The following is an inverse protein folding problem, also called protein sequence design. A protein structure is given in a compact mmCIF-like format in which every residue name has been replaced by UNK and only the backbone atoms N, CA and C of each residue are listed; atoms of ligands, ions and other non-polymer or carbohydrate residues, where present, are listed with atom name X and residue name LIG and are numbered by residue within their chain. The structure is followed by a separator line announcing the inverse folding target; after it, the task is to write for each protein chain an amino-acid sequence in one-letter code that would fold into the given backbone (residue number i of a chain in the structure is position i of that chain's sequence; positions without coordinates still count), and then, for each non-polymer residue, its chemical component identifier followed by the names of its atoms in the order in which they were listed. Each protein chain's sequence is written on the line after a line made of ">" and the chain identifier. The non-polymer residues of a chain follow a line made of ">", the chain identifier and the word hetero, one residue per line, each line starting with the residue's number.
data_IF_643719734504
#
_entry.id   IF_643719734504
#
_cell.length_a   1.000
_cell.length_b   1.000
_cell.length_c   1.000
_cell.angle_alpha   90.00
_cell.angle_beta   90.00
_cell.angle_gamma   90.00
#
_symmetry.space_group_name_H-M   'P 1'
#
loop_
_entity.id
_entity.type
_entity.pdbx_description
1 polymer ?
#
# COMPACT_ATOMS: atom_id res chain seq x y z
N UNK A 1 30.43 18.80 -10.85
CA UNK A 1 29.99 18.32 -12.15
C UNK A 1 29.02 18.50 -12.20
N UNK A 2 27.94 18.87 -13.51
CA UNK A 2 26.35 19.43 -13.65
C UNK A 2 25.78 18.33 -13.63
N UNK A 3 24.48 18.38 -13.10
CA UNK A 3 23.33 17.26 -13.10
C UNK A 3 22.93 17.03 -15.05
N UNK A 4 22.96 18.49 -15.55
CA UNK A 4 22.15 18.27 -16.61
C UNK A 4 23.51 17.77 -17.63
N UNK A 5 24.88 18.14 -17.53
CA UNK A 5 25.72 17.39 -18.19
C UNK A 5 25.83 16.27 -18.04
N UNK A 6 25.64 15.75 -16.85
CA UNK A 6 25.54 14.32 -16.44
C UNK A 6 24.08 13.47 -17.50
N UNK A 7 23.36 14.24 -17.54
CA UNK A 7 21.89 13.66 -18.29
C UNK A 7 21.97 13.74 -19.02
N UNK A 8 22.98 14.68 -20.42
CA UNK A 8 22.72 14.49 -21.67
C UNK A 8 23.91 13.57 -22.17
N UNK A 9 24.80 13.26 -21.25
CA UNK A 9 26.01 12.14 -21.44
C UNK A 9 25.09 10.77 -21.22
N UNK A 10 24.22 10.55 -20.45
CA UNK A 10 23.89 9.75 -20.12
C UNK A 10 22.22 8.83 -21.13
N UNK A 11 21.88 9.62 -21.74
CA UNK A 11 20.77 10.13 -22.68
C UNK A 11 21.60 9.91 -24.30
N UNK A 12 22.96 9.78 -24.34
CA UNK A 12 23.43 10.28 -25.41
C UNK A 12 24.20 8.78 -25.32
N UNK A 13 24.46 8.02 -24.29
CA UNK A 13 25.26 6.71 -24.36
C UNK A 13 24.36 5.86 -24.56
N UNK A 14 22.71 5.79 -24.15
CA UNK A 14 21.97 5.46 -23.95
C UNK A 14 21.26 5.19 -25.76
N UNK A 15 21.11 6.56 -25.98
CA UNK A 15 20.47 6.47 -27.68
C UNK A 15 21.56 5.47 -28.21
N UNK A 16 22.42 5.70 -28.22
CA UNK A 16 23.75 5.60 -29.24
C UNK A 16 23.94 3.50 -28.77
N UNK A 17 22.97 2.97 -27.53
CA UNK A 17 23.09 2.01 -27.45
C UNK A 17 21.79 0.74 -28.36
N UNK A 18 21.13 1.75 -27.53
CA UNK A 18 19.56 1.38 -28.34
C UNK A 18 19.32 1.29 -29.68
N UNK A 19 20.18 2.27 -30.50
CA UNK A 19 20.20 2.43 -32.07
C UNK A 19 20.81 1.06 -32.72
N UNK A 20 21.99 0.60 -31.93
CA UNK A 20 22.44 0.00 -32.74
C UNK A 20 22.15 -1.31 -32.75
N UNK A 21 21.31 -2.01 -32.10
CA UNK A 21 20.44 -2.87 -32.43
C UNK A 21 19.58 -2.51 -34.02
N UNK A 22 19.28 -1.24 -34.31
CA UNK A 22 18.01 -1.21 -34.76
C UNK A 22 18.73 -1.16 -36.37
N UNK A 23 18.05 -2.51 -37.17
CA UNK A 23 18.79 -2.48 -38.74
C UNK A 23 17.34 -2.29 -39.70
N UNK A 24 16.93 -1.68 -40.27
CA UNK A 24 15.87 -1.05 -40.91
C UNK A 24 15.95 -0.98 -42.49
N UNK A 25 15.87 -1.60 -43.07
CA UNK A 25 16.27 -1.23 -44.30
C UNK A 25 15.18 -0.41 -45.13
N UNK A 26 13.77 -0.36 -45.46
CA UNK A 26 12.91 0.09 -45.83
C UNK A 26 13.12 1.91 -45.45
N UNK A 27 13.91 2.82 -46.56
CA UNK A 27 13.49 4.08 -45.73
C UNK A 27 12.87 4.99 -45.24
N UNK A 28 11.38 4.55 -45.50
CA UNK A 28 10.40 4.85 -44.78
C UNK A 28 10.35 5.35 -43.52
N UNK A 29 10.72 3.31 -43.08
CA UNK A 29 10.55 3.19 -41.60
C UNK A 29 11.58 3.63 -40.84
N UNK A 30 12.46 3.21 -41.61
CA UNK A 30 13.78 4.23 -41.01
C UNK A 30 14.29 5.68 -40.63
N UNK A 31 13.35 6.63 -41.59
CA UNK A 31 12.97 8.01 -41.46
C UNK A 31 12.34 8.10 -40.19
N UNK A 32 11.17 7.37 -40.38
CA UNK A 32 9.94 7.67 -39.11
C UNK A 32 10.68 7.39 -37.71
N UNK A 33 11.59 6.66 -37.80
CA UNK A 33 11.66 5.82 -36.37
C UNK A 33 12.92 7.48 -36.08
N UNK A 34 13.62 7.03 -36.80
CA UNK A 34 15.03 8.65 -36.48
C UNK A 34 14.34 9.59 -36.16
N UNK A 35 13.25 9.84 -36.79
CA UNK A 35 12.26 11.21 -36.26
C UNK A 35 11.75 11.16 -34.76
N UNK A 36 11.15 10.00 -34.56
CA UNK A 36 10.48 9.78 -32.91
C UNK A 36 11.85 9.82 -32.00
N UNK A 37 13.12 9.01 -32.36
CA UNK A 37 14.20 9.52 -31.53
C UNK A 37 14.52 10.65 -31.06
N UNK A 38 14.58 11.64 -32.74
CA UNK A 38 14.86 13.02 -32.07
C UNK A 38 14.24 13.91 -31.67
N UNK A 39 12.55 13.50 -31.80
CA UNK A 39 11.68 14.31 -30.85
C UNK A 39 11.88 13.89 -28.81
N UNK A 40 12.71 13.06 -29.02
CA UNK A 40 13.46 12.51 -27.22
C UNK A 40 11.71 11.45 -26.94
N UNK A 41 11.17 10.60 -27.92
CA UNK A 41 9.99 9.74 -27.33
C UNK A 41 10.55 8.59 -26.78
N UNK A 42 11.74 8.25 -26.59
CA UNK A 42 11.99 7.31 -25.81
C UNK A 42 12.91 7.54 -24.14
N UNK A 43 13.39 8.91 -24.14
CA UNK A 43 13.61 9.29 -23.16
C UNK A 43 13.03 11.00 -23.32
N UNK A 44 11.68 11.08 -22.11
CA UNK A 44 10.98 11.88 -22.19
C UNK A 44 11.76 13.14 -21.46
N UNK A 45 11.43 14.27 -20.86
CA UNK A 45 11.82 15.53 -19.94
C UNK A 45 11.85 14.78 -18.81
N UNK A 46 12.31 14.43 -17.19
CA UNK A 46 12.25 14.24 -16.28
C UNK A 46 10.84 14.61 -16.16
N UNK A 47 9.96 13.76 -15.47
CA UNK A 47 8.91 13.98 -14.49
C UNK A 47 8.52 14.75 -13.62
N UNK A 48 8.86 16.10 -13.10
CA UNK A 48 8.79 16.41 -12.53
C UNK A 48 7.47 16.99 -11.66
N UNK A 49 6.90 15.79 -10.16
CA UNK A 49 5.81 15.55 -9.73
C UNK A 49 6.22 16.16 -8.59
N UNK A 50 5.09 17.21 -8.40
CA UNK A 50 4.87 17.42 -6.58
C UNK A 50 3.96 16.65 -6.34
N UNK A 51 4.22 15.52 -5.18
CA UNK A 51 3.38 14.81 -5.03
C UNK A 51 2.85 15.63 -3.31
N UNK A 52 1.96 16.29 -2.98
CA UNK A 52 1.57 17.10 -1.81
C UNK A 52 1.32 15.90 -1.03
N UNK A 53 1.47 16.06 0.21
CA UNK A 53 1.17 15.37 1.53
C UNK A 53 -0.59 14.78 1.62
N UNK A 54 -0.88 13.92 2.32
CA UNK A 54 -2.18 13.82 2.45
C UNK A 54 -2.47 14.74 3.54
N UNK A 55 -3.87 15.10 3.60
CA UNK A 55 -4.32 15.87 4.94
C UNK A 55 -4.42 14.92 6.39
N UNK A 56 -3.99 15.28 7.05
CA UNK A 56 -3.72 14.29 8.44
C UNK A 56 -5.28 14.26 8.97
N UNK A 57 -5.77 12.87 9.58
CA UNK A 57 -6.89 12.43 10.17
C UNK A 57 -6.71 12.49 11.22
N UNK A 58 -5.94 12.60 12.23
CA UNK A 58 -5.86 12.53 13.62
C UNK A 58 -4.78 11.04 14.17
N UNK A 59 -4.92 10.53 15.55
CA UNK A 59 -3.74 9.78 15.37
C UNK A 59 -4.86 8.43 15.96
N UNK A 60 -4.70 7.10 15.94
CA UNK A 60 -5.57 6.12 16.52
C UNK A 60 -5.83 6.18 18.08
N UNK A 61 -4.82 6.66 18.83
CA UNK A 61 -4.64 6.74 19.82
C UNK A 61 -5.72 8.02 20.60
N UNK A 62 -6.15 9.20 19.84
CA UNK A 62 -6.97 9.94 19.81
C UNK A 62 -8.59 9.49 19.98
N UNK A 63 -8.52 8.28 18.69
CA UNK A 63 -9.64 8.37 17.82
C UNK A 63 -10.33 6.20 19.41
N UNK A 64 -9.12 6.47 20.12
CA UNK A 64 -9.39 5.47 21.09
C UNK A 64 -10.31 6.28 22.40
N UNK A 65 -9.05 7.16 22.25
CA UNK A 65 -9.69 8.14 23.89
C UNK A 65 -11.06 8.80 23.59
N UNK A 66 -11.23 9.18 22.36
CA UNK A 66 -13.00 9.36 21.85
C UNK A 66 -14.02 8.59 22.24
N UNK A 67 -13.37 7.06 22.38
CA UNK A 67 -14.40 5.80 22.15
C UNK A 67 -14.91 5.23 20.93
N UNK A 68 -14.29 5.79 20.02
CA UNK A 68 -14.71 5.60 18.21
C UNK A 68 -14.37 4.16 18.04
N UNK A 69 -12.26 3.95 18.23
CA UNK A 69 -12.08 2.68 18.18
C UNK A 69 -12.13 1.86 19.43
N UNK A 70 -11.69 0.63 19.42
CA UNK A 70 -11.24 -0.02 20.66
C UNK A 70 -10.41 0.07 21.06
N UNK A 71 -10.22 -0.05 22.80
CA UNK A 71 -8.70 -0.42 23.36
C UNK A 71 -7.82 -0.51 22.42
N UNK A 72 -7.68 -1.96 22.76
CA UNK A 72 -6.70 -2.79 21.39
C UNK A 72 -6.41 -1.86 20.26
N UNK A 73 -6.95 -1.19 19.78
CA UNK A 73 -6.78 -0.79 18.37
C UNK A 73 -5.46 -0.07 18.82
N UNK A 74 -5.60 0.84 19.76
CA UNK A 74 -4.45 1.97 20.10
C UNK A 74 -3.09 0.48 20.16
N UNK A 75 -2.86 -0.63 20.79
CA UNK A 75 -1.57 -1.53 20.95
C UNK A 75 -1.56 -2.27 19.29
N UNK A 76 -2.65 -2.44 18.64
CA UNK A 76 -2.75 -3.55 17.18
C UNK A 76 -2.35 -2.31 16.34
N UNK A 77 -2.24 -0.94 15.68
CA UNK A 77 -2.11 0.10 15.12
C UNK A 77 -1.24 0.85 15.17
N UNK A 78 0.10 -0.08 15.76
CA UNK A 78 1.75 1.29 15.58
C UNK A 78 2.72 1.04 14.54
N UNK A 79 3.14 2.08 13.94
CA UNK A 79 4.20 1.92 13.18
C UNK A 79 5.49 1.60 13.58
N UNK A 80 6.40 0.78 12.70
CA UNK A 80 7.87 0.16 13.11
C UNK A 80 7.71 -0.66 14.57
N UNK A 81 6.97 -1.38 14.34
CA UNK A 81 7.13 -2.61 15.32
C UNK A 81 8.10 -3.64 15.03
N UNK A 82 9.33 -3.48 15.25
CA UNK A 82 10.34 -4.39 15.39
C UNK A 82 10.23 -5.31 16.17
N UNK A 83 11.22 -6.62 16.17
CA UNK A 83 11.17 -7.76 17.25
C UNK A 83 11.40 -7.12 18.14
N UNK A 84 12.76 -5.86 18.84
CA UNK A 84 13.32 -5.48 19.91
C UNK A 84 12.69 -4.15 19.87
N UNK A 85 11.08 -3.52 19.44
CA UNK A 85 10.41 -2.45 20.07
C UNK A 85 9.19 -2.67 20.45
N UNK A 86 8.84 -3.22 21.22
CA UNK A 86 7.43 -3.69 21.88
C UNK A 86 6.43 -3.14 21.63
N UNK A 87 6.81 -1.88 21.95
CA UNK A 87 5.34 -0.75 21.58
C UNK A 87 5.57 0.35 20.73
N UNK A 88 6.36 -0.05 19.61
CA UNK A 88 6.18 0.40 18.05
C UNK A 88 5.92 1.99 18.14
N UNK A 89 5.75 3.17 17.17
CA UNK A 89 5.21 4.43 17.19
C UNK A 89 3.62 4.59 16.74
N UNK A 90 3.08 6.07 17.91
CA UNK A 90 1.65 5.89 17.34
C UNK A 90 1.63 6.25 15.69
N UNK A 91 0.14 5.59 15.16
CA UNK A 91 0.21 5.93 13.70
C UNK A 91 -0.84 7.15 13.94
N UNK A 92 -0.21 7.72 12.89
CA UNK A 92 -1.29 9.10 12.39
C UNK A 92 -2.08 9.04 11.44
N UNK A 93 -3.33 9.03 11.17
CA UNK A 93 -4.23 8.60 9.53
C UNK A 93 -3.73 9.63 8.77
N UNK A 94 -4.37 9.39 7.74
CA UNK A 94 -4.79 10.08 6.86
C UNK A 94 -6.63 10.81 6.54
N UNK A 95 -7.00 11.84 6.78
CA UNK A 95 -8.02 11.78 6.51
C UNK A 95 -9.24 11.22 5.86
N UNK A 96 -9.01 10.71 4.80
CA UNK A 96 -9.79 9.48 3.99
C UNK A 96 -10.09 8.26 5.03
N UNK A 97 -8.97 7.78 5.67
CA UNK A 97 -8.80 6.77 6.48
C UNK A 97 -10.05 7.03 7.65
N UNK A 98 -9.14 7.96 8.30
CA UNK A 98 -10.15 8.80 9.68
C UNK A 98 -12.05 9.22 9.09
N UNK A 99 -12.14 9.37 8.29
CA UNK A 99 -13.24 9.44 7.52
C UNK A 99 -13.95 8.41 7.04
N UNK A 100 -13.38 7.11 6.30
CA UNK A 100 -14.03 5.60 6.42
C UNK A 100 -14.38 5.08 8.07
N UNK A 101 -13.48 5.54 8.72
CA UNK A 101 -13.82 4.66 10.17
C UNK A 101 -14.66 5.09 10.59
N UNK A 102 -15.13 6.51 10.53
CA UNK A 102 -16.19 7.33 11.08
C UNK A 102 -17.94 6.43 10.28
N UNK A 103 -17.63 6.37 8.98
CA UNK A 103 -18.96 5.71 8.07
C UNK A 103 -18.95 4.69 8.35
N UNK A 104 -18.17 3.64 8.44
CA UNK A 104 -18.28 2.35 8.48
C UNK A 104 -18.79 2.03 9.90
N UNK A 105 -18.12 3.19 11.65
CA UNK A 105 -18.89 3.09 12.91
C UNK A 105 -20.35 3.11 12.98
N UNK A 106 -20.99 3.73 11.75
CA UNK A 106 -22.07 4.17 11.84
C UNK A 106 -22.68 3.01 10.67
N UNK A 107 -22.16 2.27 10.48
CA UNK A 107 -22.84 1.26 9.73
C UNK A 107 -22.98 1.35 8.45
N UNK A 108 -22.47 2.16 7.92
CA UNK A 108 -23.11 2.38 6.54
C UNK A 108 -21.93 2.01 5.50
N UNK A 109 -22.53 1.46 4.20
CA UNK A 109 -21.69 0.85 3.20
C UNK A 109 -20.71 1.95 2.68
N UNK A 110 -19.76 2.63 2.17
CA UNK A 110 -18.78 3.14 1.45
C UNK A 110 -18.01 2.95 0.30
N UNK A 111 -17.45 3.70 -0.55
CA UNK A 111 -16.93 3.29 -1.88
C UNK A 111 -15.88 4.61 -1.45
N UNK A 112 -14.51 3.86 -1.17
CA UNK A 112 -12.97 4.87 -0.71
C UNK A 112 -12.34 5.31 -2.36
N UNK A 113 -12.43 6.52 -2.55
CA UNK A 113 -11.38 6.87 -4.04
C UNK A 113 -10.39 7.90 -3.67
N UNK A 114 -9.16 6.96 -3.61
CA UNK A 114 -7.85 7.80 -3.01
C UNK A 114 -6.97 7.61 -4.24
N UNK A 115 -5.61 8.46 -4.19
CA UNK A 115 -4.24 8.29 -4.96
C UNK A 115 -3.83 6.82 -4.78
N UNK A 116 -3.16 6.16 -5.05
CA UNK A 116 -2.05 5.03 -4.96
C UNK A 116 -1.20 5.09 -4.16
N UNK A 117 -0.62 4.46 -2.92
CA UNK A 117 -0.24 4.46 -2.19
C UNK A 117 -0.59 5.48 -0.95
N UNK A 118 -2.05 6.01 -0.90
CA UNK A 118 -2.33 6.60 -0.01
C UNK A 118 -2.03 5.89 1.31
N UNK A 119 -2.26 4.53 1.57
CA UNK A 119 -2.38 3.89 2.43
C UNK A 119 -4.17 3.12 2.95
N UNK A 120 -5.17 3.19 1.39
CA UNK A 120 -6.04 3.14 1.41
C UNK A 120 -6.86 1.68 2.25
N UNK A 121 -5.47 0.78 2.05
CA UNK A 121 -6.12 -0.54 2.93
C UNK A 121 -6.37 -0.23 4.60
N UNK A 122 -5.76 0.78 5.51
CA UNK A 122 -6.27 1.33 6.64
C UNK A 122 -7.09 1.61 6.50
N UNK A 123 -8.37 1.70 5.67
CA UNK A 123 -9.64 2.67 6.02
C UNK A 123 -10.67 1.32 6.04
N UNK A 124 -10.19 0.25 5.32
CA UNK A 124 -11.14 -0.68 5.75
C UNK A 124 -10.71 -2.02 6.78
N UNK A 125 -9.35 -1.72 7.11
CA UNK A 125 -8.87 -2.78 8.18
C UNK A 125 -8.91 -2.70 9.17
N UNK A 126 -8.85 -1.50 9.59
CA UNK A 126 -8.94 -0.61 10.88
C UNK A 126 -10.79 -0.44 11.64
N UNK A 127 -12.00 -0.45 10.58
CA UNK A 127 -13.39 -0.75 11.10
C UNK A 127 -13.23 -2.29 11.34
N UNK A 128 -12.71 -3.36 10.13
CA UNK A 128 -12.60 -4.32 10.16
C UNK A 128 -12.71 -5.32 11.86
N UNK A 129 -11.12 -4.76 12.56
CA UNK A 129 -10.62 -4.87 13.10
C UNK A 129 -11.15 -4.96 14.58
N UNK A 130 -11.52 -3.07 14.75
CA UNK A 130 -12.51 -2.73 15.52
C UNK A 130 -13.80 -3.33 15.78
N UNK A 131 -14.67 -3.51 14.80
CA UNK A 131 -15.84 -4.81 15.01
C UNK A 131 -15.40 -5.93 15.32
N UNK A 132 -14.55 -6.38 15.10
CA UNK A 132 -14.27 -8.18 15.96
C UNK A 132 -13.71 -7.39 17.29
N UNK A 133 -12.93 -6.96 17.52
CA UNK A 133 -12.67 -6.77 19.04
C UNK A 133 -14.04 -6.25 19.71
N UNK A 134 -14.75 -5.07 19.47
CA UNK A 134 -16.61 -4.97 19.89
C UNK A 134 -17.04 -6.07 20.16
N UNK A 135 -17.07 -7.02 19.12
CA UNK A 135 -18.17 -8.18 19.36
C UNK A 135 -17.85 -8.76 20.47
N UNK A 136 -16.18 -9.04 20.64
CA UNK A 136 -14.85 -10.20 21.39
C UNK A 136 -14.95 -11.44 20.68
N UNK A 137 -15.19 -12.70 21.49
CA UNK A 137 -15.04 -14.57 21.22
C UNK A 137 -16.05 -14.89 20.56
N UNK A 138 -16.50 -14.33 19.20
CA UNK A 138 -17.74 -14.56 18.45
C UNK A 138 -16.96 -15.95 17.88
N UNK A 139 -17.23 -17.06 18.04
CA UNK A 139 -16.44 -17.57 16.85
C UNK A 139 -17.28 -17.81 15.30
N UNK A 140 -16.14 -18.04 14.73
CA UNK A 140 -16.58 -17.93 13.03
C UNK A 140 -16.04 -16.90 12.30
N UNK A 141 -15.74 -17.12 10.93
CA UNK A 141 -15.38 -15.61 10.04
C UNK A 141 -16.44 -14.46 10.37
N UNK A 142 -15.63 -13.32 11.01
CA UNK A 142 -16.24 -11.95 10.79
C UNK A 142 -16.62 -11.17 9.51
N UNK A 143 -15.31 -11.18 8.97
CA UNK A 143 -15.05 -10.38 7.53
C UNK A 143 -14.52 -11.52 6.81
N UNK A 144 -14.69 -10.96 4.85
CA UNK A 144 -14.09 -11.62 4.17
C UNK A 144 -13.35 -10.20 3.32
N UNK A 145 -12.25 -10.27 3.06
CA UNK A 145 -11.51 -9.55 2.16
C UNK A 145 -11.05 -9.85 0.86
N UNK A 146 -11.14 -9.57 -0.52
CA UNK A 146 -11.05 -10.44 -1.57
C UNK A 146 -10.10 -9.32 -2.16
N UNK A 147 -8.99 -9.75 -2.78
CA UNK A 147 -8.00 -9.31 -3.71
C UNK A 147 -7.88 -9.98 -4.47
N UNK A 148 -7.83 -8.73 -6.21
CA UNK A 148 -7.77 -9.55 -7.43
C UNK A 148 -6.76 -10.35 -7.86
N UNK A 149 -5.71 -10.17 -7.53
CA UNK A 149 -4.32 -10.99 -7.39
C UNK A 149 -4.00 -11.59 -5.93
N UNK A 150 -3.09 -13.06 -6.18
CA UNK A 150 -2.76 -13.22 -5.08
C UNK A 150 -1.29 -12.83 -4.40
N UNK A 151 -0.56 -12.16 -5.56
CA UNK A 151 0.36 -11.18 -5.27
C UNK A 151 -0.01 -10.36 -4.04
N UNK A 152 -1.17 -9.25 -4.29
CA UNK A 152 -1.72 -8.22 -3.66
C UNK A 152 -2.45 -9.33 -2.16
N UNK A 153 -3.00 -10.45 -2.13
CA UNK A 153 -3.72 -10.80 -0.99
C UNK A 153 -2.35 -11.25 -0.02
N UNK A 154 -0.84 -11.94 -0.70
CA UNK A 154 0.09 -12.20 0.41
C UNK A 154 0.57 -11.07 0.78
N UNK A 155 0.63 -9.56 0.01
CA UNK A 155 1.20 -8.50 0.89
C UNK A 155 0.49 -8.43 2.22
N UNK A 156 -1.14 -8.02 1.92
CA UNK A 156 -1.72 -7.86 2.50
C UNK A 156 -2.06 -8.90 4.02
N UNK A 157 -1.75 -10.11 3.43
CA UNK A 157 -1.21 -10.91 4.68
C UNK A 157 -0.21 -10.55 5.60
N UNK A 158 0.74 -10.51 4.94
CA UNK A 158 1.82 -10.29 5.62
C UNK A 158 1.99 -8.34 6.36
N UNK A 159 1.01 -7.89 6.16
CA UNK A 159 1.01 -6.39 6.72
C UNK A 159 -0.14 -6.68 7.79
N UNK A 160 -0.83 -7.55 7.49
CA UNK A 160 -1.79 -7.84 8.83
C UNK A 160 -0.84 -8.39 9.95
N UNK A 161 -0.03 -9.36 9.75
CA UNK A 161 1.16 -9.67 10.71
C UNK A 161 1.34 -9.20 11.34
N UNK A 162 1.87 -7.71 10.64
CA UNK A 162 3.07 -6.74 11.31
C UNK A 162 2.36 -6.30 12.65
N UNK A 163 0.55 -5.66 12.26
CA UNK A 163 -0.54 -5.32 12.93
C UNK A 163 -0.47 -6.53 14.29
N UNK A 164 -1.11 -7.50 13.81
CA UNK A 164 -1.98 -8.25 14.46
C UNK A 164 -1.52 -9.41 15.95
N UNK A 165 -0.55 -10.13 15.00
CA UNK A 165 0.67 -10.87 15.31
C UNK A 165 2.16 -9.82 16.59
N UNK A 166 2.36 -9.44 15.48
CA UNK A 166 3.71 -8.65 16.46
C UNK A 166 3.52 -7.90 17.54
N UNK A 167 3.90 -8.37 19.06
CA UNK A 167 4.09 -7.47 20.61
C UNK A 167 2.74 -8.25 20.67
N UNK A 168 2.33 -9.82 20.79
CA UNK A 168 1.96 -10.18 21.16
C UNK A 168 2.28 -11.96 21.26
N UNK A 169 2.38 -12.51 21.93
CA UNK A 169 2.77 -14.33 22.58
C UNK A 169 2.10 -14.61 21.61
N UNK A 170 2.47 -15.78 21.12
CA UNK A 170 1.72 -17.26 20.38
C UNK A 170 0.28 -16.99 20.92
N UNK A 171 -0.41 -17.52 20.22
CA UNK A 171 -1.97 -17.78 20.36
C UNK A 171 -2.69 -17.00 21.57
N UNK A 172 -2.00 -15.56 21.52
CA UNK A 172 -2.61 -14.87 22.34
C UNK A 172 -3.28 -13.49 21.40
N UNK A 173 -3.18 -13.31 19.92
CA UNK A 173 -3.37 -12.34 19.29
C UNK A 173 -5.14 -11.94 19.92
N UNK A 174 -5.66 -11.10 19.66
CA UNK A 174 -6.82 -10.60 19.84
C UNK A 174 -7.45 -10.41 18.74
N UNK A 175 -6.80 -10.78 17.15
CA UNK A 175 -7.92 -11.00 16.20
C UNK A 175 -6.77 -11.71 15.21
N UNK A 176 -7.61 -13.29 15.04
CA UNK A 176 -6.92 -13.82 14.26
C UNK A 176 -7.31 -13.89 12.87
N UNK A 177 -6.74 -14.08 11.24
CA UNK A 177 -7.17 -14.04 10.63
C UNK A 177 -6.17 -15.08 9.60
N UNK A 178 -6.31 -15.90 8.61
CA UNK A 178 -6.01 -16.39 7.51
C UNK A 178 -6.28 -15.94 5.80
N UNK A 179 -5.18 -16.77 4.98
CA UNK A 179 -5.44 -16.22 3.52
C UNK A 179 -5.39 -17.43 2.78
N UNK A 180 -6.60 -17.41 2.21
CA UNK A 180 -6.53 -18.66 0.88
C UNK A 180 -6.50 -17.92 -0.41
N UNK A 181 -5.92 -18.41 -1.23
CA UNK A 181 -5.48 -18.61 -2.58
C UNK A 181 -5.37 -19.50 -3.35
N UNK A 182 -5.76 -19.78 -4.57
CA UNK A 182 -5.48 -21.40 -5.31
C UNK A 182 -3.74 -21.78 -5.07
N UNK A 183 -3.14 -21.43 -4.79
CA UNK A 183 -2.07 -21.35 -5.14
C UNK A 183 -1.09 -22.50 -3.54
N UNK A 184 -2.08 -22.40 -2.33
CA UNK A 184 -2.00 -23.12 -1.08
C UNK A 184 -1.79 -25.16 -1.81
N UNK A 185 -0.58 -25.61 -0.77
CA UNK A 185 -1.01 -26.67 -0.83
C UNK A 185 -1.67 -27.59 0.28
N UNK A 186 -2.56 -28.65 -0.17
CA UNK A 186 -3.60 -29.07 0.32
C UNK A 186 -3.55 -29.01 1.69
N UNK A 187 -2.39 -29.20 2.75
CA UNK A 187 -1.88 -28.69 4.17
C UNK A 187 -2.34 -27.64 4.49
N UNK A 188 -2.20 -26.28 3.47
CA UNK A 188 -2.91 -24.76 3.93
C UNK A 188 -3.73 -24.65 3.31
N UNK A 189 -4.68 -25.37 2.44
CA UNK A 189 -5.85 -25.44 2.22
C UNK A 189 -6.97 -25.57 3.36
#
# INVERSE_FOLDING_TARGET
>A
MNIFDFRHKLIKDYSSYVTSFIHIKDKRIVQYVRDNFSQGTLWPEPLIQLNPAFEPGGWIDELVEQGILHSECSRIFRVKKDEQQENGQPLCLHKHQADAIGIARDGYNYVLTTGTGSGKSLSYIIPIVDRVLKLGSVQGIQAIVVYPMNALANSQAKELEKFLCRGYPENQQPVTFARYTGQENDQER
#
